data_IF_881142082775
#
_entry.id   IF_881142082775
#
_cell.length_a   1.000
_cell.length_b   1.000
_cell.length_c   1.000
_cell.angle_alpha   90.00
_cell.angle_beta   90.00
_cell.angle_gamma   90.00
#
_symmetry.space_group_name_H-M   'P 1'
#
loop_
_entity.id
_entity.type
_entity.pdbx_description
1 polymer ?
#
# COMPACT_ATOMS: atom_id res chain seq x y z
N UNK A 1 -83.72 5.83 14.39
CA UNK A 1 -83.23 6.68 12.95
C UNK A 1 -81.99 5.80 13.19
N UNK A 2 -81.47 5.01 11.72
CA UNK A 2 -80.03 4.48 12.12
C UNK A 2 -79.37 5.09 11.08
N UNK A 3 -77.85 5.63 11.53
CA UNK A 3 -76.82 5.89 10.51
C UNK A 3 -76.06 5.17 9.99
N UNK A 4 -76.12 4.38 8.52
CA UNK A 4 -74.69 3.74 8.44
C UNK A 4 -73.82 4.67 7.64
N UNK A 5 -72.61 4.59 8.01
CA UNK A 5 -71.57 5.25 7.63
C UNK A 5 -70.77 3.99 6.65
N UNK A 6 -70.57 3.85 5.41
CA UNK A 6 -69.76 3.70 4.41
C UNK A 6 -68.67 3.76 4.65
N UNK A 7 -67.54 2.47 5.12
CA UNK A 7 -66.24 2.68 5.09
C UNK A 7 -66.09 2.13 3.47
N UNK A 8 -65.58 2.92 2.94
CA UNK A 8 -64.77 2.13 1.76
C UNK A 8 -63.48 1.97 2.12
N UNK A 9 -63.59 0.90 1.25
CA UNK A 9 -62.36 0.24 0.94
C UNK A 9 -61.50 0.69 -0.08
N UNK A 10 -60.38 1.16 0.11
CA UNK A 10 -59.28 1.63 -0.83
C UNK A 10 -58.77 0.53 -1.04
N UNK A 11 -58.47 -0.58 -2.08
CA UNK A 11 -58.06 -1.22 -2.51
C UNK A 11 -56.77 -1.04 -2.92
N UNK A 12 -55.64 -1.21 -2.43
CA UNK A 12 -53.98 -0.65 -3.23
C UNK A 12 -53.32 -1.79 -4.09
N UNK A 13 -53.79 -1.73 -5.28
CA UNK A 13 -53.08 -2.99 -6.12
C UNK A 13 -51.22 -2.72 -6.21
N UNK A 14 -51.30 -3.68 -5.23
CA UNK A 14 -49.65 -3.58 -5.49
C UNK A 14 -48.97 -4.18 -6.94
N UNK A 15 -48.67 -3.04 -7.58
CA UNK A 15 -47.95 -3.73 -9.19
C UNK A 15 -46.46 -3.85 -8.47
N UNK A 16 -46.62 -5.42 -8.41
CA UNK A 16 -44.87 -5.86 -8.68
C UNK A 16 -44.21 -5.43 -9.68
N UNK A 17 -43.59 -4.46 -9.55
CA UNK A 17 -42.59 -4.18 -10.16
C UNK A 17 -41.32 -4.92 -10.41
N UNK A 18 -41.12 -6.23 -11.26
CA UNK A 18 -40.15 -6.84 -11.88
C UNK A 18 -39.07 -6.23 -12.20
N UNK A 19 -38.05 -5.41 -11.59
CA UNK A 19 -36.95 -5.01 -12.37
C UNK A 19 -35.81 -5.85 -12.73
N UNK A 20 -36.26 -6.56 -13.85
CA UNK A 20 -35.34 -7.76 -14.50
C UNK A 20 -33.93 -6.67 -14.58
N UNK A 21 -32.69 -7.14 -13.67
CA UNK A 21 -31.25 -6.26 -13.73
C UNK A 21 -30.99 -7.38 -15.29
N UNK A 22 -30.46 -6.33 -16.21
CA UNK A 22 -30.10 -6.46 -17.25
C UNK A 22 -28.45 -6.88 -17.50
N UNK A 23 -28.35 -8.58 -17.10
CA UNK A 23 -26.73 -9.21 -16.61
C UNK A 23 -26.10 -8.96 -18.63
N UNK A 24 -25.68 -7.96 -18.91
CA UNK A 24 -24.52 -8.44 -19.93
C UNK A 24 -23.42 -9.43 -19.54
N UNK A 25 -24.00 -10.05 -19.66
CA UNK A 25 -22.67 -11.87 -19.80
C UNK A 25 -22.02 -11.47 -21.10
N UNK A 26 -20.98 -11.17 -21.39
CA UNK A 26 -19.97 -11.20 -22.57
C UNK A 26 -19.65 -12.41 -22.52
N UNK A 27 -20.02 -13.64 -23.31
CA UNK A 27 -19.83 -14.76 -23.41
C UNK A 27 -18.28 -15.07 -23.96
N UNK A 28 -16.99 -15.79 -22.96
CA UNK A 28 -16.09 -15.86 -23.72
C UNK A 28 -14.50 -15.70 -22.74
N UNK A 29 -14.88 -14.92 -21.48
CA UNK A 29 -14.04 -14.32 -20.57
C UNK A 29 -13.97 -15.48 -19.19
N UNK A 30 -13.54 -16.46 -19.24
CA UNK A 30 -13.56 -17.39 -17.91
C UNK A 30 -13.84 -16.63 -16.41
N UNK A 31 -14.98 -16.73 -15.29
CA UNK A 31 -15.17 -15.88 -14.57
C UNK A 31 -14.67 -15.41 -13.93
N UNK A 32 -14.06 -13.87 -13.88
CA UNK A 32 -12.87 -12.95 -12.97
C UNK A 32 -14.31 -12.95 -12.09
N UNK A 33 -14.22 -13.10 -11.28
CA UNK A 33 -14.47 -13.50 -9.64
C UNK A 33 -15.02 -11.90 -9.21
N UNK A 34 -16.34 -11.70 -9.47
CA UNK A 34 -16.56 -10.24 -9.18
C UNK A 34 -16.17 -9.56 -8.21
N UNK A 35 -15.65 -8.54 -8.68
CA UNK A 35 -14.36 -7.59 -7.77
C UNK A 35 -15.74 -6.85 -6.81
N UNK A 36 -16.91 -6.75 -7.31
CA UNK A 36 -18.14 -5.96 -6.12
C UNK A 36 -18.81 -7.24 -5.44
N UNK A 37 -18.41 -7.37 -3.49
CA UNK A 37 -19.15 -7.96 -3.20
C UNK A 37 -20.07 -7.44 -2.44
N UNK A 38 -21.14 -7.83 -2.83
CA UNK A 38 -22.97 -7.31 -2.37
C UNK A 38 -23.59 -6.75 -3.64
N UNK A 39 -24.58 -6.32 -3.41
CA UNK A 39 -25.23 -5.34 -4.24
C UNK A 39 -24.84 -3.32 -4.34
N UNK A 40 -25.28 -2.90 -5.14
CA UNK A 40 -25.18 -1.85 -5.64
C UNK A 40 -25.41 -0.48 -4.07
N UNK A 41 -26.04 -1.07 -3.31
CA UNK A 41 -26.72 -0.57 -2.20
C UNK A 41 -26.25 -0.50 -1.13
N UNK A 42 -25.31 -1.83 -0.86
CA UNK A 42 -24.82 -2.32 0.24
C UNK A 42 -23.38 -1.56 0.38
N UNK A 43 -23.49 -1.12 2.08
CA UNK A 43 -22.01 -0.54 2.36
C UNK A 43 -21.12 -1.64 2.05
N UNK A 44 -19.59 -0.86 2.05
CA UNK A 44 -18.57 -1.03 1.64
C UNK A 44 -18.15 -1.72 3.23
N UNK A 45 -17.75 -2.79 3.35
CA UNK A 45 -17.06 -2.98 4.51
C UNK A 45 -15.60 -2.51 4.80
N UNK A 46 -15.47 -1.35 5.74
CA UNK A 46 -14.15 -0.72 6.22
C UNK A 46 -13.95 -1.83 7.18
N UNK A 47 -12.21 -1.87 7.22
CA UNK A 47 -11.44 -2.29 8.70
C UNK A 47 -11.84 -1.78 9.56
N UNK A 48 -11.72 -1.85 10.85
CA UNK A 48 -11.59 -1.38 11.43
C UNK A 48 -10.14 -0.24 11.91
N UNK A 49 -10.14 1.55 12.21
CA UNK A 49 -9.39 2.22 11.84
C UNK A 49 -8.26 1.91 12.77
N UNK A 50 -7.17 2.06 12.24
CA UNK A 50 -5.91 1.47 12.71
C UNK A 50 -4.80 2.73 12.16
N UNK A 51 -4.08 3.39 13.66
CA UNK A 51 -3.21 4.52 13.14
C UNK A 51 -2.29 4.07 12.34
N UNK A 52 -1.61 3.06 13.04
CA UNK A 52 -0.03 2.47 12.94
C UNK A 52 -0.18 2.12 11.32
N UNK A 53 -1.81 1.74 10.46
CA UNK A 53 -1.93 1.43 9.14
C UNK A 53 -1.93 2.93 8.37
N UNK A 54 -2.41 4.15 9.21
CA UNK A 54 -2.53 4.91 8.70
C UNK A 54 -1.62 6.18 8.87
N UNK A 55 -2.44 7.34 9.77
CA UNK A 55 -1.18 8.48 9.84
C UNK A 55 0.40 8.26 10.44
N UNK A 56 0.63 7.45 11.26
CA UNK A 56 1.74 7.03 11.88
C UNK A 56 2.35 6.58 10.50
N UNK A 57 2.10 5.53 10.18
CA UNK A 57 3.08 5.13 8.68
C UNK A 57 3.31 6.60 7.88
N UNK A 58 1.90 7.26 7.58
CA UNK A 58 2.72 8.31 6.85
C UNK A 58 3.13 9.38 7.61
N UNK A 59 2.84 9.68 8.40
CA UNK A 59 3.83 10.54 9.35
C UNK A 59 5.46 10.41 9.54
N UNK A 60 6.02 9.03 9.92
CA UNK A 60 6.93 8.56 9.79
C UNK A 60 7.87 8.25 8.28
N UNK A 61 7.02 8.27 7.41
CA UNK A 61 7.49 7.81 5.71
C UNK A 61 7.93 9.21 5.64
N UNK A 62 7.19 10.83 5.72
CA UNK A 62 7.23 11.90 5.61
C UNK A 62 8.38 12.66 6.17
N UNK A 63 8.45 11.95 7.79
CA UNK A 63 9.56 12.10 8.33
C UNK A 63 11.44 12.23 7.64
N UNK A 64 11.48 10.68 7.66
CA UNK A 64 12.28 10.08 7.52
C UNK A 64 13.07 10.42 6.23
N UNK A 65 11.98 11.04 4.99
CA UNK A 65 12.09 11.93 3.73
C UNK A 65 13.19 12.78 4.19
N UNK A 66 12.68 13.55 5.11
CA UNK A 66 12.81 15.08 5.75
C UNK A 66 14.32 14.77 6.35
N UNK A 67 14.51 13.49 6.90
CA UNK A 67 15.65 14.28 7.76
C UNK A 67 16.92 13.30 6.16
N UNK A 68 16.82 12.68 5.64
CA UNK A 68 17.39 11.87 4.68
C UNK A 68 17.80 13.38 4.15
N UNK A 69 17.61 14.41 3.69
CA UNK A 69 18.05 15.70 2.85
C UNK A 69 19.25 16.32 3.77
N UNK A 70 19.06 16.99 5.01
CA UNK A 70 20.29 16.97 6.08
C UNK A 70 21.33 15.87 6.29
N UNK A 71 21.05 14.86 6.49
CA UNK A 71 21.72 13.92 6.35
C UNK A 71 22.87 13.19 5.40
N UNK A 72 22.43 13.24 4.18
CA UNK A 72 22.75 13.46 3.19
C UNK A 72 23.74 14.65 2.51
N UNK A 73 23.33 15.71 3.38
CA UNK A 73 24.18 16.82 3.07
C UNK A 73 25.07 16.75 4.52
N UNK A 74 25.14 16.12 5.77
CA UNK A 74 26.09 15.90 6.44
C UNK A 74 27.27 14.75 5.73
N UNK A 75 26.62 14.11 5.54
CA UNK A 75 27.59 12.85 5.10
C UNK A 75 28.38 13.35 3.56
N UNK A 76 27.95 14.01 2.75
CA UNK A 76 28.89 14.74 1.88
C UNK A 76 30.06 15.51 2.29
N UNK A 77 29.65 16.65 2.89
CA UNK A 77 30.80 17.82 3.04
C UNK A 77 31.95 16.87 4.71
N UNK A 78 31.18 15.96 5.45
CA UNK A 78 31.83 15.75 6.05
C UNK A 78 33.60 14.32 5.63
N UNK A 79 34.23 14.37 6.48
CA UNK A 79 35.33 12.97 6.13
C UNK A 79 34.29 11.74 6.61
N UNK A 80 34.66 10.73 5.84
CA UNK A 80 34.58 9.35 6.54
C UNK A 80 34.01 8.81 7.84
N UNK A 81 32.94 8.84 7.79
CA UNK A 81 32.76 8.69 9.54
C UNK A 81 32.09 7.36 9.62
N UNK A 82 32.36 5.99 10.38
CA UNK A 82 31.20 4.81 10.20
C UNK A 82 29.60 4.79 10.81
N UNK A 83 29.57 5.75 12.08
CA UNK A 83 28.62 6.21 12.47
C UNK A 83 27.59 6.35 11.77
N UNK A 84 27.94 7.67 10.96
CA UNK A 84 27.56 8.29 9.84
C UNK A 84 27.04 7.66 8.62
N UNK A 85 27.93 7.14 8.23
CA UNK A 85 27.80 5.98 7.26
C UNK A 85 26.67 4.66 7.34
N UNK A 86 26.44 4.35 8.96
CA UNK A 86 25.70 3.28 9.17
C UNK A 86 23.58 3.86 9.21
N UNK A 87 24.27 5.21 9.55
CA UNK A 87 22.97 5.61 9.71
C UNK A 87 22.07 5.94 8.44
N UNK A 88 23.31 6.70 7.71
CA UNK A 88 22.92 6.74 6.04
C UNK A 88 22.69 5.85 5.66
N UNK A 89 23.46 4.56 6.07
CA UNK A 89 22.53 2.87 5.41
C UNK A 89 21.28 2.80 5.65
N UNK A 90 21.13 2.82 7.07
CA UNK A 90 19.70 1.95 7.87
C UNK A 90 18.73 2.93 7.00
N UNK A 91 18.94 4.69 7.45
CA UNK A 91 17.92 5.83 6.28
C UNK A 91 17.38 5.27 4.93
N UNK A 92 18.32 5.65 4.05
CA UNK A 92 18.15 5.07 2.52
C UNK A 92 17.60 3.72 2.86
N UNK A 93 18.42 2.39 3.17
CA UNK A 93 17.24 1.25 2.89
C UNK A 93 15.58 1.07 3.23
N UNK A 94 15.73 1.99 4.88
CA UNK A 94 14.30 1.83 5.47
C UNK A 94 13.21 2.60 4.42
N UNK A 95 13.54 4.25 4.08
CA UNK A 95 13.22 4.68 3.06
C UNK A 95 12.58 3.96 1.83
N UNK A 96 13.80 3.47 0.96
CA UNK A 96 13.35 2.65 -0.15
C UNK A 96 12.64 1.37 0.48
N UNK A 97 12.89 0.71 1.07
CA UNK A 97 11.52 -0.49 1.83
C UNK A 97 10.13 0.40 1.48
N UNK A 98 10.01 1.28 2.12
CA UNK A 98 8.39 1.55 2.32
C UNK A 98 8.17 2.26 1.23
N UNK A 99 8.77 3.48 0.27
CA UNK A 99 8.72 3.52 -1.28
C UNK A 99 8.33 2.36 -2.30
N UNK A 100 9.22 1.06 -2.23
CA UNK A 100 8.82 0.21 -2.94
C UNK A 100 7.87 -0.57 -2.95
N UNK A 101 7.37 -0.67 -0.94
CA UNK A 101 5.87 -1.23 -0.41
C UNK A 101 4.70 -0.80 -0.73
N UNK A 102 4.68 0.79 -1.07
CA UNK A 102 3.77 1.70 -2.20
C UNK A 102 3.85 1.14 -3.41
N UNK A 103 4.31 1.28 -3.80
CA UNK A 103 4.31 0.43 -5.79
C UNK A 103 3.88 -0.71 -5.39
N UNK A 104 4.00 -1.37 -4.86
CA UNK A 104 3.30 -3.22 -4.64
C UNK A 104 2.11 -2.55 -4.58
N UNK A 105 1.59 -1.79 -3.70
CA UNK A 105 0.46 -1.76 -2.97
C UNK A 105 -0.61 -0.62 -4.47
N UNK A 106 0.18 -0.13 -4.88
CA UNK A 106 -0.41 0.66 -6.00
C UNK A 106 -0.56 -0.40 -7.63
N UNK A 107 0.58 -0.73 -7.79
CA UNK A 107 0.88 -1.61 -9.21
C UNK A 107 0.46 -2.86 -9.28
N UNK A 108 0.68 -3.88 -7.84
CA UNK A 108 0.61 -5.15 -7.81
C UNK A 108 0.05 -5.56 -6.77
N UNK A 109 -1.49 -5.28 -6.78
CA UNK A 109 -2.04 -5.28 -5.50
C UNK A 109 -2.71 -7.38 -5.24
N UNK A 110 -2.28 -7.55 -4.77
CA UNK A 110 -3.11 -9.12 -4.49
C UNK A 110 -4.54 -9.50 -4.85
N UNK A 111 -5.43 -8.48 -5.12
CA UNK A 111 -6.61 -8.94 -5.96
C UNK A 111 -6.41 -9.08 -7.32
N UNK A 112 -5.80 -8.17 -7.60
CA UNK A 112 -5.76 -8.21 -8.92
C UNK A 112 -4.42 -9.75 -9.44
N UNK A 113 -3.69 -9.69 -8.75
CA UNK A 113 -2.79 -10.53 -9.06
C UNK A 113 -2.27 -11.43 -7.75
N UNK A 114 -2.99 -12.26 -7.02
CA UNK A 114 -2.91 -13.25 -6.54
C UNK A 114 -1.38 -13.53 -5.93
N UNK A 115 -0.62 -14.72 -6.86
CA UNK A 115 0.35 -15.13 -6.90
C UNK A 115 1.60 -13.87 -7.23
N UNK A 116 1.88 -13.31 -7.99
CA UNK A 116 2.83 -12.07 -8.15
C UNK A 116 2.90 -11.18 -6.80
N UNK A 117 1.50 -10.61 -6.80
CA UNK A 117 1.32 -9.50 -5.71
C UNK A 117 2.24 -10.31 -4.13
N UNK A 118 1.93 -11.44 -3.66
CA UNK A 118 2.50 -11.81 -2.79
C UNK A 118 4.15 -12.75 -3.11
N UNK A 119 4.16 -13.11 -3.82
CA UNK A 119 5.76 -12.89 -4.36
C UNK A 119 6.84 -11.91 -3.93
N UNK A 120 5.98 -10.64 -4.73
CA UNK A 120 6.71 -9.40 -5.10
C UNK A 120 6.81 -9.04 -3.52
N UNK A 121 6.22 -9.03 -2.99
CA UNK A 121 5.80 -8.85 -1.02
C UNK A 121 7.05 -9.15 -0.50
N UNK A 122 7.07 -10.43 -0.32
CA UNK A 122 8.35 -11.09 0.35
C UNK A 122 9.45 -10.94 -0.47
N UNK A 123 9.35 -10.64 -1.95
CA UNK A 123 10.95 -10.19 -2.75
C UNK A 123 11.50 -9.00 -1.84
N UNK A 124 10.59 -8.33 -1.85
CA UNK A 124 11.07 -6.72 -1.20
C UNK A 124 11.48 -6.58 0.10
N UNK A 125 10.85 -7.74 1.04
CA UNK A 125 11.21 -8.28 2.11
C UNK A 125 12.48 -8.70 2.38
N UNK A 126 12.63 -9.69 1.84
CA UNK A 126 13.95 -10.25 1.86
C UNK A 126 15.37 -9.55 1.27
N UNK A 127 14.97 -8.77 0.49
CA UNK A 127 16.05 -8.26 -0.12
C UNK A 127 16.24 -6.85 0.59
N UNK A 128 15.02 -6.48 1.16
CA UNK A 128 15.50 -5.04 2.15
C UNK A 128 16.46 -6.35 3.18
N UNK A 129 16.15 -7.36 3.80
CA UNK A 129 17.04 -8.01 4.68
C UNK A 129 18.30 -8.38 4.65
N UNK A 130 18.50 -8.67 3.14
CA UNK A 130 20.00 -8.72 2.34
C UNK A 130 20.48 -7.47 2.20
N UNK A 131 20.00 -6.52 1.91
CA UNK A 131 20.94 -5.23 1.65
C UNK A 131 21.20 -5.00 2.85
N UNK A 132 20.30 -4.83 3.94
CA UNK A 132 20.90 -4.14 5.63
C UNK A 132 22.25 -5.59 5.83
N UNK A 133 22.30 -6.60 5.69
CA UNK A 133 23.35 -7.49 5.64
C UNK A 133 24.47 -7.09 5.44
N UNK A 134 24.36 -6.76 4.11
CA UNK A 134 25.35 -6.26 2.84
C UNK A 134 26.08 -5.19 3.37
N UNK A 135 25.47 -3.96 3.29
CA UNK A 135 25.61 -3.05 3.81
C UNK A 135 26.22 -2.79 5.03
N UNK A 136 25.28 -3.65 6.50
CA UNK A 136 26.65 -3.75 7.09
C UNK A 136 28.03 -4.55 7.18
N UNK A 137 27.50 -5.33 6.69
CA UNK A 137 29.42 -6.05 6.24
C UNK A 137 30.34 -4.90 5.68
N UNK A 138 29.84 -4.58 4.75
CA UNK A 138 30.58 -3.42 4.03
C UNK A 138 31.13 -2.53 4.62
N UNK A 139 30.17 -1.59 5.76
CA UNK A 139 30.76 -0.56 7.20
C UNK A 139 31.70 -0.61 7.58
N UNK A 140 31.96 -2.23 8.08
CA UNK A 140 32.14 -2.90 8.95
C UNK A 140 33.52 -3.62 8.53
N UNK A 141 33.54 -4.76 7.78
CA UNK A 141 34.57 -4.97 6.79
C UNK A 141 35.25 -4.47 5.56
N UNK A 142 34.58 -3.62 5.08
CA UNK A 142 35.12 -2.50 4.12
C UNK A 142 35.59 -1.01 4.07
N UNK A 143 35.70 -0.46 2.98
CA UNK A 143 35.73 0.81 3.06
C UNK A 143 34.79 1.81 3.44
N UNK A 144 33.46 1.19 3.29
CA UNK A 144 32.23 1.70 3.84
C UNK A 144 31.53 2.49 2.34
N UNK A 145 29.92 2.60 2.75
CA UNK A 145 29.45 3.95 1.66
C UNK A 145 30.09 5.17 0.73
N UNK A 146 30.47 5.81 1.74
CA UNK A 146 30.81 7.22 1.69
C UNK A 146 32.01 7.26 0.78
N UNK A 147 32.85 6.08 1.36
CA UNK A 147 34.02 6.31 0.79
C UNK A 147 33.90 5.31 -0.80
N UNK A 148 33.37 4.58 -0.61
CA UNK A 148 32.72 4.01 -1.94
C UNK A 148 32.54 4.91 -3.11
N UNK A 149 31.59 5.65 -2.66
CA UNK A 149 30.99 6.92 -3.52
C UNK A 149 31.82 7.74 -4.12
N UNK A 150 32.84 8.65 -2.94
CA UNK A 150 34.08 9.26 -3.07
C UNK A 150 35.09 8.54 -4.39
N UNK A 151 35.23 7.49 -4.16
CA UNK A 151 36.42 6.87 -4.96
C UNK A 151 35.92 6.27 -6.38
N UNK A 152 34.43 6.24 -6.59
CA UNK A 152 33.38 5.58 -7.58
C UNK A 152 33.47 7.08 -8.43
N UNK A 153 33.48 8.22 -7.55
CA UNK A 153 33.38 9.42 -8.90
C UNK A 153 34.40 9.95 -9.30
N UNK A 154 35.86 9.00 -8.67
CA UNK A 154 37.04 9.66 -9.39
C UNK A 154 37.60 8.78 -9.98
N UNK A 155 36.53 7.33 -10.48
CA UNK A 155 37.25 6.54 -11.11
C UNK A 155 36.95 6.28 -13.00
#
# INVERSE_FOLDING_TARGET
>A
MSFQLLRHSALRSSVLSSARAFSTTRPGLAAVKPYIEGTVNDPTPFPAPNKAHGSYHWTFERLLSGALVPLVGATAVTSVHPILDGVLAVAIVAHSHMGLDQVLIDYVHPNKFPVIGTISKWLVRIATGGVLVGVYQFNTNDIGLTELVKKAWHA
#
